data_IF_225475761938
#
_entry.id   IF_225475761938
#
_cell.length_a   1.000
_cell.length_b   1.000
_cell.length_c   1.000
_cell.angle_alpha   90.00
_cell.angle_beta   90.00
_cell.angle_gamma   90.00
#
_symmetry.space_group_name_H-M   'P 1'
#
loop_
_entity.id
_entity.type
_entity.pdbx_description
1 polymer ?
#
# COMPACT_ATOMS: atom_id res chain seq x y z
N UNK A 1 11.47 -20.74 3.68
CA UNK A 1 10.76 -20.61 3.00
C UNK A 1 11.35 -20.41 1.59
N UNK A 2 11.03 -20.77 0.72
CA UNK A 2 11.63 -20.62 -0.43
C UNK A 2 10.77 -20.48 -1.62
N UNK A 3 9.31 -20.72 -1.45
CA UNK A 3 8.54 -20.21 -2.16
C UNK A 3 7.10 -19.93 -1.99
N UNK A 4 6.40 -19.41 -2.72
CA UNK A 4 4.58 -19.03 -2.48
C UNK A 4 4.16 -19.32 -3.32
N UNK A 5 3.36 -20.56 -2.95
CA UNK A 5 2.44 -21.23 -4.48
C UNK A 5 1.18 -20.56 -4.94
N UNK A 6 0.96 -19.44 -4.26
CA UNK A 6 -0.61 -18.68 -4.66
C UNK A 6 0.40 -16.86 -5.16
N UNK A 7 -0.62 -15.95 -4.32
CA UNK A 7 -0.44 -14.63 -5.08
C UNK A 7 -0.11 -14.30 -3.57
N UNK A 8 0.86 -13.12 -3.61
CA UNK A 8 0.29 -12.06 -2.54
C UNK A 8 -1.38 -11.27 -2.92
N UNK A 9 -1.60 -11.42 -1.52
CA UNK A 9 -3.30 -10.34 -1.65
C UNK A 9 -2.90 -9.56 -0.33
N UNK A 10 -3.20 -8.22 -0.83
CA UNK A 10 -3.44 -7.20 0.24
C UNK A 10 -4.96 -6.86 0.52
N UNK A 11 -5.02 -6.96 1.61
CA UNK A 11 -6.50 -6.85 2.27
C UNK A 11 -5.82 -5.33 3.17
N UNK A 12 -7.42 -4.49 2.26
CA UNK A 12 -7.06 -2.98 2.43
C UNK A 12 -8.71 -2.59 3.26
N UNK A 13 -9.60 -3.77 3.98
CA UNK A 13 -11.04 -3.95 4.10
C UNK A 13 -10.88 -3.11 5.24
N UNK A 14 -10.10 -2.53 5.95
CA UNK A 14 -10.48 -1.58 7.51
C UNK A 14 -11.17 -0.07 7.22
N UNK A 15 -10.72 -0.11 5.71
CA UNK A 15 -11.34 1.23 5.79
C UNK A 15 -12.30 1.08 3.84
N UNK A 16 -13.09 1.56 3.43
CA UNK A 16 -13.58 1.81 2.33
C UNK A 16 -12.83 1.81 1.43
N UNK A 17 -13.45 2.21 0.24
CA UNK A 17 -12.74 1.96 -1.51
C UNK A 17 -12.68 3.17 -1.66
N UNK A 18 -13.16 4.30 -1.34
CA UNK A 18 -13.52 5.74 -1.72
C UNK A 18 -11.74 6.34 -2.09
N UNK A 19 -11.52 6.48 -3.00
CA UNK A 19 -9.89 7.08 -3.21
C UNK A 19 -9.41 8.25 -3.09
N UNK A 20 -10.70 9.14 -2.95
CA UNK A 20 -10.56 10.59 -3.14
C UNK A 20 -11.93 11.32 -2.22
N UNK A 21 -10.86 12.26 -1.76
CA UNK A 21 -12.30 13.10 -1.00
C UNK A 21 -13.07 13.66 -2.38
N UNK A 22 -14.42 13.97 -1.91
CA UNK A 22 -15.26 14.34 -3.21
C UNK A 22 -15.04 15.79 -3.29
N UNK A 23 -15.02 16.47 -2.76
CA UNK A 23 -14.63 17.93 -2.99
C UNK A 23 -13.22 18.65 -3.12
N UNK A 24 -12.50 17.43 -3.29
CA UNK A 24 -11.13 17.88 -3.82
C UNK A 24 -11.12 18.39 -5.57
N UNK A 25 -10.24 19.10 -5.65
CA UNK A 25 -10.39 20.20 -7.33
C UNK A 25 -8.91 18.87 -7.37
N UNK A 26 -9.05 18.91 -9.05
CA UNK A 26 -7.70 17.98 -9.89
C UNK A 26 -6.13 17.98 -9.64
N UNK A 27 -5.78 19.06 -8.92
CA UNK A 27 -4.19 19.62 -8.06
C UNK A 27 -4.31 18.94 -7.39
N UNK A 28 -5.41 19.12 -6.25
CA UNK A 28 -4.89 17.94 -4.47
C UNK A 28 -5.24 16.59 -4.94
N UNK A 29 -6.24 16.19 -5.94
CA UNK A 29 -6.64 15.16 -6.03
C UNK A 29 -5.22 14.06 -6.51
N UNK A 30 -4.86 14.91 -7.23
CA UNK A 30 -3.39 14.18 -8.55
C UNK A 30 -2.38 14.61 -8.20
N UNK A 31 -1.88 15.74 -7.88
CA UNK A 31 -0.98 16.10 -7.93
C UNK A 31 -0.30 16.11 -5.94
N UNK A 32 -1.51 16.37 -5.17
CA UNK A 32 -0.67 16.71 -3.71
C UNK A 32 -0.87 15.89 -2.50
N UNK A 33 -2.25 14.97 -3.12
CA UNK A 33 -2.66 14.06 -2.59
C UNK A 33 -2.44 12.23 -2.82
N UNK A 34 -2.89 12.13 -3.79
CA UNK A 34 -2.92 10.89 -5.18
C UNK A 34 -4.38 9.89 -4.23
N UNK A 35 -4.78 8.85 -4.95
CA UNK A 35 -5.59 7.88 -4.26
C UNK A 35 -4.77 7.76 -2.78
N UNK A 36 -5.96 7.17 -2.02
CA UNK A 36 -5.77 6.92 -0.36
C UNK A 36 -6.47 5.71 -0.09
N UNK A 37 -5.97 4.72 0.67
CA UNK A 37 -6.15 3.35 0.76
C UNK A 37 -5.44 3.09 2.12
N UNK A 38 -6.12 2.05 2.78
CA UNK A 38 -5.86 1.21 4.21
C UNK A 38 -4.63 0.98 3.89
N UNK A 39 -3.74 0.35 2.54
CA UNK A 39 -2.46 -0.33 2.63
C UNK A 39 -2.10 0.40 1.35
N UNK A 40 -1.06 0.69 1.69
CA UNK A 40 -0.18 1.81 1.07
C UNK A 40 1.62 1.48 1.17
N UNK A 41 2.16 1.87 0.11
CA UNK A 41 3.58 1.76 0.37
C UNK A 41 4.38 2.64 -0.13
N UNK A 42 5.52 4.05 0.28
CA UNK A 42 5.97 4.60 -0.99
C UNK A 42 4.79 5.45 -1.67
N UNK A 43 3.55 6.02 -0.89
CA UNK A 43 2.82 7.09 -1.57
C UNK A 43 1.88 6.16 -2.86
N UNK A 44 1.61 4.79 -2.95
CA UNK A 44 1.39 4.08 -3.55
C UNK A 44 2.37 3.65 -5.10
N UNK A 45 3.58 3.88 -5.00
CA UNK A 45 4.68 4.12 -6.58
C UNK A 45 5.15 2.76 -5.89
N UNK A 46 5.25 1.90 -7.37
CA UNK A 46 5.91 0.59 -7.92
C UNK A 46 7.24 1.27 -8.36
N UNK A 47 8.05 0.52 -7.36
CA UNK A 47 9.46 0.66 -8.23
C UNK A 47 9.67 -0.04 -9.44
N UNK A 48 10.35 1.16 -10.38
CA UNK A 48 10.35 1.21 -11.91
C UNK A 48 8.87 0.75 -12.73
N UNK A 49 8.04 1.27 -12.13
CA UNK A 49 7.30 1.59 -12.96
C UNK A 49 6.46 2.86 -13.25
N UNK A 50 6.79 3.54 -15.02
CA UNK A 50 6.64 5.17 -14.67
C UNK A 50 5.00 5.47 -14.46
N UNK A 51 4.00 4.62 -14.31
CA UNK A 51 2.61 5.15 -13.38
C UNK A 51 2.67 4.58 -12.51
N UNK A 52 2.03 5.14 -11.62
CA UNK A 52 1.38 5.03 -9.88
C UNK A 52 -0.13 4.43 -10.18
N UNK A 53 -0.03 3.10 -9.76
CA UNK A 53 -1.47 2.26 -9.90
C UNK A 53 -2.72 3.29 -8.97
N UNK A 54 -3.86 2.83 -9.68
CA UNK A 54 -5.01 3.90 -9.23
C UNK A 54 -5.49 3.26 -7.77
N UNK A 55 -5.08 1.92 -7.41
CA UNK A 55 -5.18 1.39 -6.36
C UNK A 55 -3.70 1.38 -5.83
N UNK A 56 -3.84 2.10 -4.32
CA UNK A 56 -2.37 1.68 -3.93
C UNK A 56 -2.06 0.37 -2.61
N UNK A 57 -3.08 -0.45 -2.74
CA UNK A 57 -3.01 -1.61 -2.14
C UNK A 57 -2.63 -2.89 -2.87
N UNK A 58 -2.76 -2.63 -4.13
CA UNK A 58 -2.86 -3.27 -5.27
C UNK A 58 -1.18 -3.06 -5.79
N UNK A 59 -0.52 -1.60 -5.70
CA UNK A 59 0.97 -1.24 -5.37
C UNK A 59 1.89 -1.79 -4.57
N UNK A 60 1.09 -1.72 -3.51
CA UNK A 60 1.67 -2.67 -1.79
C UNK A 60 2.14 -4.35 -2.51
N UNK A 61 0.76 -5.07 -2.61
CA UNK A 61 1.08 -6.23 -3.41
C UNK A 61 2.40 -6.30 -4.41
N UNK A 62 2.15 -5.56 -5.49
CA UNK A 62 3.01 -5.50 -6.33
C UNK A 62 4.74 -5.22 -6.07
N UNK A 63 4.77 -4.32 -5.07
CA UNK A 63 6.10 -4.03 -4.29
C UNK A 63 6.38 -5.12 -3.44
N UNK A 64 5.47 -5.49 -2.65
CA UNK A 64 6.05 -6.59 -1.55
C UNK A 64 6.23 -7.85 -2.33
N UNK A 65 5.28 -8.25 -3.42
CA UNK A 65 6.05 -9.70 -4.49
C UNK A 65 7.28 -9.12 -5.08
N UNK A 66 7.64 -7.83 -5.91
CA UNK A 66 9.23 -7.73 -6.52
C UNK A 66 10.44 -7.94 -5.20
N UNK A 67 9.72 -7.17 -3.58
CA UNK A 67 11.07 -7.56 -2.48
C UNK A 67 11.21 -9.25 -1.91
N UNK A 68 9.94 -9.93 -2.25
CA UNK A 68 10.31 -11.57 -2.48
C UNK A 68 11.06 -11.94 -3.51
N UNK A 69 10.48 -11.67 -4.59
CA UNK A 69 11.72 -12.36 -5.51
C UNK A 69 12.49 -11.88 -6.01
N UNK A 70 13.12 -10.85 -5.19
CA UNK A 70 14.16 -10.03 -5.30
C UNK A 70 15.46 -10.96 -4.15
N UNK A 71 14.40 -10.88 -2.92
CA UNK A 71 15.70 -11.93 -1.97
C UNK A 71 15.25 -13.63 -2.54
N UNK A 72 14.87 -14.45 -3.76
CA UNK A 72 14.81 -14.86 -3.73
C UNK A 72 13.78 -16.42 -3.79
N UNK A 73 12.67 -15.25 -3.49
CA UNK A 73 10.91 -16.14 -2.73
C UNK A 73 10.85 -16.11 -3.99
N UNK A 74 10.16 -17.59 -4.67
CA UNK A 74 9.60 -17.61 -5.66
C UNK A 74 7.89 -17.02 -5.45
N UNK A 75 7.50 -16.34 -6.02
CA UNK A 75 5.91 -16.23 -6.26
C UNK A 75 5.01 -16.66 -7.31
N UNK A 76 3.83 -17.57 -7.40
CA UNK A 76 3.73 -18.27 -8.59
C UNK A 76 2.75 -17.23 -9.23
N UNK A 77 1.90 -16.51 -8.85
CA UNK A 77 0.72 -15.69 -8.83
C UNK A 77 1.40 -14.11 -9.28
N UNK A 78 0.27 -14.00 -9.88
CA UNK A 78 0.54 -12.19 -9.97
C UNK A 78 -0.58 -11.67 -8.65
N UNK A 79 0.26 -10.30 -7.94
CA UNK A 79 -0.59 -9.84 -6.53
C UNK A 79 -1.77 -9.28 -6.90
N UNK A 80 -2.47 -9.72 -6.13
CA UNK A 80 -4.65 -9.48 -6.56
C UNK A 80 -4.84 -8.88 -4.72
N UNK A 81 -5.88 -8.14 -5.08
CA UNK A 81 -7.07 -7.40 -4.02
C UNK A 81 -7.71 -8.60 -3.53
N UNK A 82 -8.22 -8.77 -2.09
CA UNK A 82 -8.71 -9.23 -1.25
C UNK A 82 -9.09 -9.16 -0.08
N UNK A 83 -9.50 -10.32 0.73
CA UNK A 83 -9.66 -10.16 2.39
C UNK A 83 -8.76 -10.90 2.76
N UNK A 84 -8.54 -11.42 3.84
CA UNK A 84 -7.71 -12.84 4.30
C UNK A 84 -8.69 -12.83 5.27
N UNK A 85 -8.93 -14.07 4.99
CA UNK A 85 -9.52 -14.90 6.19
C UNK A 85 -9.52 -14.69 7.70
N UNK A 86 -9.90 -14.59 8.76
CA UNK A 86 -9.40 -14.30 10.16
C UNK A 86 -8.71 -15.37 10.51
N UNK A 87 -8.72 -16.50 10.29
CA UNK A 87 -8.04 -18.07 10.45
C UNK A 87 -6.64 -18.19 10.03
N UNK A 88 -5.96 -16.93 9.32
CA UNK A 88 -4.82 -16.36 8.81
C UNK A 88 -4.17 -16.21 9.68
N UNK A 89 -2.97 -17.29 9.87
CA UNK A 89 -2.04 -17.27 10.80
C UNK A 89 -0.94 -15.94 10.96
N UNK A 90 -1.24 -15.06 11.62
CA UNK A 90 -0.10 -13.70 11.89
C UNK A 90 1.08 -14.58 11.67
N UNK A 91 1.98 -13.70 10.41
CA UNK A 91 3.51 -14.09 10.77
C UNK A 91 4.18 -13.35 11.20
N UNK A 92 4.03 -11.97 10.99
CA UNK A 92 4.61 -10.57 11.18
C UNK A 92 3.64 -9.56 11.44
N UNK A 93 4.58 -8.54 12.18
CA UNK A 93 3.59 -7.19 12.36
C UNK A 93 4.82 -6.47 12.23
N UNK A 94 4.17 -4.91 11.77
CA UNK A 94 4.91 -3.92 11.70
C UNK A 94 4.12 -2.82 12.36
N UNK A 95 5.38 -1.96 13.13
CA UNK A 95 3.85 -0.54 13.99
C UNK A 95 4.74 0.49 13.21
N UNK A 96 3.97 1.46 13.03
CA UNK A 96 4.23 2.61 12.38
C UNK A 96 5.12 3.59 13.45
N UNK A 97 5.87 4.48 13.31
CA UNK A 97 6.73 5.31 14.75
C UNK A 97 4.92 5.98 15.29
N UNK A 98 5.47 6.54 16.74
CA UNK A 98 4.55 6.91 16.97
C UNK A 98 3.81 8.52 16.47
N UNK A 99 2.24 8.60 17.24
CA UNK A 99 1.43 9.48 16.96
C UNK A 99 2.12 10.64 16.42
N UNK A 100 2.95 11.15 17.70
CA UNK A 100 3.51 13.09 17.95
C UNK A 100 4.62 12.90 16.72
N UNK A 101 5.45 11.96 16.25
CA UNK A 101 6.42 11.79 15.19
C UNK A 101 5.48 12.10 14.10
N UNK A 102 4.38 11.46 13.60
CA UNK A 102 3.63 11.34 12.09
C UNK A 102 2.78 12.96 12.27
N UNK A 103 2.58 13.10 13.25
CA UNK A 103 1.59 14.86 13.30
C UNK A 103 3.25 15.74 12.65
N UNK A 104 4.17 15.66 13.17
CA UNK A 104 5.21 16.33 13.02
C UNK A 104 5.33 16.36 11.94
N UNK A 105 5.87 15.26 11.10
CA UNK A 105 6.11 15.05 9.65
C UNK A 105 5.10 15.78 8.85
N UNK A 106 3.26 15.40 9.33
CA UNK A 106 2.58 15.91 8.00
C UNK A 106 2.71 17.47 8.02
N UNK A 107 2.87 18.48 9.28
CA UNK A 107 3.03 19.81 9.38
C UNK A 107 4.32 20.54 9.06
N UNK A 108 5.10 19.78 9.19
CA UNK A 108 6.14 20.31 8.83
C UNK A 108 6.08 20.12 6.67
N UNK A 109 5.70 19.45 6.23
CA UNK A 109 5.94 19.05 5.19
C UNK A 109 4.68 19.24 3.83
N UNK A 110 3.55 19.65 4.86
CA UNK A 110 2.38 19.75 4.59
C UNK A 110 1.67 18.36 3.81
N UNK A 111 1.91 17.18 4.10
CA UNK A 111 1.50 15.47 4.02
C UNK A 111 -0.01 15.60 3.48
N UNK A 112 -0.33 15.13 2.78
CA UNK A 112 -2.07 15.21 2.49
C UNK A 112 -2.28 13.18 2.94
N UNK A 113 -1.59 12.48 2.66
CA UNK A 113 -1.56 11.05 2.75
C UNK A 113 -0.82 9.98 3.25
N UNK A 114 0.20 10.74 4.25
CA UNK A 114 1.27 9.80 5.23
C UNK A 114 1.75 8.47 4.17
N UNK A 115 3.16 8.36 4.08
CA UNK A 115 3.84 7.54 3.47
C UNK A 115 3.91 6.37 2.15
#
# INVERSE_FOLDING_TARGET
MTKIEGAVIADESIYDRERYVPSWGDGIRSVEAGPLGALMINDGSVTGSPLKPANPAFAAASEFTKLLQSRGIAVRDSPEIGTASIDTPLIATLESAPLNEIVAEMLINSDNNFL
#
